data_IF_775688877616
#
_entry.id   IF_775688877616
#
_cell.length_a   1.000
_cell.length_b   1.000
_cell.length_c   1.000
_cell.angle_alpha   90.00
_cell.angle_beta   90.00
_cell.angle_gamma   90.00
#
_symmetry.space_group_name_H-M   'P 1'
#
loop_
_entity.id
_entity.type
_entity.pdbx_description
1 polymer ?
#
# COMPACT_ATOMS: atom_id res chain seq x y z
N UNK A 1 22.40 6.19 10.98
CA UNK A 1 22.02 4.89 11.82
C UNK A 1 20.56 4.17 10.88
N UNK A 2 21.07 3.17 10.93
CA UNK A 2 19.73 2.36 10.12
C UNK A 2 18.29 2.66 10.55
N UNK A 3 17.50 3.23 10.16
CA UNK A 3 16.01 3.62 10.70
C UNK A 3 15.71 2.45 11.49
N UNK A 4 15.56 0.89 11.73
CA UNK A 4 15.67 0.07 12.62
C UNK A 4 16.23 -0.13 13.76
N UNK A 5 17.58 0.64 13.72
CA UNK A 5 18.50 0.87 15.04
C UNK A 5 17.79 1.82 16.36
N UNK A 6 16.85 2.95 15.44
CA UNK A 6 16.64 3.65 16.46
C UNK A 6 15.19 2.81 17.35
N UNK A 7 14.10 1.79 16.98
CA UNK A 7 13.37 1.07 17.01
C UNK A 7 13.49 -0.32 17.93
N UNK A 8 14.71 -1.16 17.82
CA UNK A 8 14.57 -2.44 17.92
C UNK A 8 14.83 -2.67 19.42
N UNK A 9 15.21 -1.67 20.20
CA UNK A 9 15.75 -1.84 21.51
C UNK A 9 14.13 -1.36 22.02
N UNK A 10 13.38 -0.73 22.03
CA UNK A 10 11.98 -0.25 22.33
C UNK A 10 11.22 -1.69 23.64
N UNK A 11 11.30 -1.14 24.49
CA UNK A 11 10.52 -2.21 25.59
C UNK A 11 9.47 -2.19 25.05
N UNK A 12 8.48 -4.08 25.25
CA UNK A 12 7.71 -4.19 25.05
C UNK A 12 6.83 -4.88 25.81
N UNK A 13 5.83 -4.81 26.22
CA UNK A 13 5.18 -5.66 27.27
C UNK A 13 3.78 -5.76 26.53
N UNK A 14 3.24 -7.32 26.44
CA UNK A 14 1.95 -7.68 25.84
C UNK A 14 1.53 -8.78 26.85
N UNK A 15 0.50 -8.14 27.27
CA UNK A 15 -0.43 -9.04 28.22
C UNK A 15 -1.58 -9.56 27.79
N UNK A 16 -1.90 -9.03 26.11
CA UNK A 16 -3.11 -9.94 25.63
C UNK A 16 -2.83 -9.75 24.36
N UNK A 17 -3.66 -10.71 23.42
CA UNK A 17 -3.82 -10.15 21.96
C UNK A 17 -5.23 -10.69 21.58
N UNK A 18 -5.90 -9.79 21.16
CA UNK A 18 -7.38 -10.29 20.41
C UNK A 18 -7.65 -9.84 18.95
N UNK A 19 -8.16 -10.27 18.34
CA UNK A 19 -9.06 -10.42 16.69
C UNK A 19 -9.93 -9.44 16.98
N UNK A 20 -10.17 -8.71 15.97
CA UNK A 20 -11.78 -7.68 14.98
C UNK A 20 -11.23 -7.91 13.78
N UNK A 21 -12.27 -8.13 13.61
CA UNK A 21 -12.77 -8.71 11.62
C UNK A 21 -13.74 -7.38 11.07
N UNK A 22 -13.34 -7.08 9.91
CA UNK A 22 -13.67 -5.86 9.59
C UNK A 22 -13.75 -6.24 7.74
N UNK A 23 -15.43 -5.76 7.69
CA UNK A 23 -15.89 -6.27 6.36
C UNK A 23 -16.29 -5.19 5.13
N UNK A 24 -15.85 -5.29 4.27
CA UNK A 24 -16.70 -4.41 3.34
C UNK A 24 -17.07 -4.96 2.24
N UNK A 25 -18.47 -4.88 1.62
CA UNK A 25 -19.11 -5.05 0.75
C UNK A 25 -19.62 -4.12 -0.16
N UNK A 26 -18.58 -4.11 -1.54
CA UNK A 26 -19.50 -2.93 -2.45
C UNK A 26 -19.53 -4.14 -3.90
N UNK A 27 -21.22 -4.27 -4.13
CA UNK A 27 -21.54 -4.89 -5.13
C UNK A 27 -20.93 -7.09 -5.01
N UNK A 28 -20.34 -6.93 -5.79
CA UNK A 28 -19.53 -8.37 -5.51
C UNK A 28 -18.44 -8.25 -5.19
N UNK A 29 -18.04 -7.36 -4.59
CA UNK A 29 -16.40 -7.12 -4.27
C UNK A 29 -17.19 -7.34 -2.69
N UNK A 30 -16.50 -8.50 -1.95
CA UNK A 30 -16.04 -8.43 -0.69
C UNK A 30 -14.47 -8.36 -0.26
N UNK A 31 -14.48 -7.76 0.70
CA UNK A 31 -12.80 -7.42 1.32
C UNK A 31 -13.43 -7.88 3.61
N UNK A 32 -12.57 -8.63 3.40
CA UNK A 32 -12.35 -8.97 4.75
C UNK A 32 -10.59 -8.66 5.33
N UNK A 33 -11.03 -7.80 6.73
CA UNK A 33 -9.43 -7.69 6.83
C UNK A 33 -9.50 -8.00 8.79
N UNK A 34 -8.65 -8.53 9.15
CA UNK A 34 -8.58 -8.58 11.05
C UNK A 34 -7.61 -7.60 11.38
N UNK A 35 -7.91 -6.69 12.26
CA UNK A 35 -7.04 -5.65 13.16
C UNK A 35 -6.59 -6.60 14.36
N UNK A 36 -5.14 -6.57 14.62
CA UNK A 36 -4.91 -6.91 15.25
C UNK A 36 -4.50 -6.21 16.77
N UNK A 37 -4.77 -6.62 17.99
CA UNK A 37 -4.75 -5.85 19.01
C UNK A 37 -3.98 -6.45 19.98
N UNK A 38 -2.76 -5.48 20.58
CA UNK A 38 -2.28 -5.99 21.67
C UNK A 38 -2.58 -5.12 22.81
N UNK A 39 -2.39 -5.11 24.24
CA UNK A 39 -2.56 -4.71 25.18
C UNK A 39 -1.34 -4.97 26.29
N UNK A 40 -1.00 -4.00 26.88
CA UNK A 40 0.42 -4.45 28.19
C UNK A 40 0.40 -2.57 28.49
N UNK A 41 1.17 -2.69 29.78
CA UNK A 41 1.07 -1.80 30.49
C UNK A 41 0.06 -0.32 30.19
N UNK A 42 -1.19 -0.72 30.41
CA UNK A 42 -1.80 0.19 30.11
C UNK A 42 -2.43 1.00 28.94
N UNK A 43 -1.52 0.35 27.76
CA UNK A 43 -1.59 0.65 26.25
C UNK A 43 -2.28 -0.27 25.14
N UNK A 44 -2.96 0.09 24.57
CA UNK A 44 -3.36 -0.72 23.23
C UNK A 44 -2.62 -0.02 22.00
N UNK A 45 -1.55 -1.37 21.48
CA UNK A 45 -1.15 -1.48 19.69
C UNK A 45 -2.01 -1.81 18.59
N UNK A 46 -2.38 -1.10 17.54
CA UNK A 46 -2.75 -1.94 16.80
C UNK A 46 -2.24 -2.59 15.25
N UNK A 47 -2.81 -3.13 14.65
CA UNK A 47 -1.79 -3.13 13.31
C UNK A 47 -3.27 -4.30 12.18
N UNK A 48 -2.63 -3.95 11.14
CA UNK A 48 -4.01 -4.89 9.88
C UNK A 48 -3.88 -5.72 9.10
N UNK A 49 -4.29 -6.75 9.45
CA UNK A 49 -4.06 -8.47 8.40
C UNK A 49 -4.95 -8.19 7.18
N UNK A 50 -3.87 -7.55 6.38
CA UNK A 50 -4.91 -7.23 4.86
C UNK A 50 -4.22 -8.31 3.86
N UNK A 51 -4.37 -9.50 4.76
CA UNK A 51 -4.06 -10.83 3.51
C UNK A 51 -5.22 -10.89 2.66
N UNK A 52 -5.23 -11.08 1.44
CA UNK A 52 -6.24 -11.21 0.25
C UNK A 52 -7.61 -12.37 1.09
N UNK A 53 -7.46 -13.51 1.08
CA UNK A 53 -8.28 -14.91 0.98
C UNK A 53 -9.11 -14.39 1.82
N UNK A 54 -10.28 -14.05 2.16
CA UNK A 54 -11.31 -14.29 3.13
C UNK A 54 -11.40 -15.53 4.17
N UNK A 55 -11.26 -16.53 3.65
CA UNK A 55 -11.00 -18.08 4.11
C UNK A 55 -9.78 -18.08 5.15
N UNK A 56 -8.43 -17.57 5.23
CA UNK A 56 -7.77 -16.90 5.81
C UNK A 56 -7.83 -16.25 6.81
N UNK A 57 -8.74 -14.97 6.75
CA UNK A 57 -9.27 -14.33 8.19
C UNK A 57 -10.42 -14.55 9.21
N UNK A 58 -11.32 -15.69 8.01
CA UNK A 58 -12.00 -16.72 9.06
C UNK A 58 -11.87 -17.97 9.66
N UNK A 59 -10.17 -18.62 9.14
CA UNK A 59 -10.08 -19.06 10.49
C UNK A 59 -9.08 -18.92 11.24
N UNK A 60 -8.34 -17.52 11.29
CA UNK A 60 -7.42 -16.92 12.17
C UNK A 60 -8.78 -16.24 13.36
N UNK A 61 -9.59 -15.52 12.43
CA UNK A 61 -10.64 -15.46 13.54
C UNK A 61 -11.23 -16.21 14.91
N UNK A 62 -11.48 -17.35 13.89
CA UNK A 62 -11.99 -18.14 14.59
C UNK A 62 -10.90 -19.04 15.38
N UNK A 63 -9.95 -19.44 15.73
CA UNK A 63 -8.91 -20.20 16.52
C UNK A 63 -8.15 -18.74 17.32
N UNK A 64 -8.38 -18.11 17.35
CA UNK A 64 -8.12 -16.58 17.81
C UNK A 64 -6.32 -16.85 17.96
N UNK A 65 -6.15 -15.80 19.01
CA UNK A 65 -4.31 -15.47 18.78
C UNK A 65 -3.56 -17.00 18.89
N UNK A 66 -2.38 -17.36 18.31
CA UNK A 66 -1.76 -17.91 18.59
C UNK A 66 -0.30 -17.83 19.85
N UNK A 67 -0.32 -18.88 20.32
CA UNK A 67 0.31 -19.07 21.68
C UNK A 67 1.95 -18.39 21.36
N UNK A 68 2.44 -18.05 22.78
CA UNK A 68 3.38 -17.23 22.70
C UNK A 68 3.67 -15.82 22.33
N UNK A 69 2.64 -14.98 22.32
CA UNK A 69 2.66 -13.89 21.91
C UNK A 69 2.90 -12.71 23.07
N UNK A 70 2.51 -13.46 24.24
CA UNK A 70 2.66 -12.58 25.73
C UNK A 70 3.95 -12.58 26.23
N UNK A 71 4.18 -11.69 26.97
CA UNK A 71 5.81 -11.70 27.66
C UNK A 71 5.91 -10.06 27.63
N UNK A 72 7.67 -10.16 28.44
CA UNK A 72 8.46 -8.76 28.14
C UNK A 72 9.42 -9.19 27.19
N UNK A 73 9.66 -8.35 26.17
CA UNK A 73 11.05 -7.92 25.34
C UNK A 73 11.54 -6.62 25.08
N UNK A 74 12.14 -7.10 23.80
CA UNK A 74 12.78 -5.32 23.07
C UNK A 74 11.65 -6.00 21.97
N UNK A 75 11.58 -4.77 20.82
CA UNK A 75 11.17 -4.91 19.91
C UNK A 75 11.56 -5.90 19.21
N UNK A 76 12.96 -6.41 18.83
CA UNK A 76 13.82 -6.77 18.09
C UNK A 76 13.68 -8.18 18.66
N UNK A 77 13.29 -8.82 20.03
CA UNK A 77 13.21 -9.84 20.44
C UNK A 77 11.98 -10.38 19.75
N UNK A 78 10.70 -9.83 20.20
CA UNK A 78 9.72 -9.88 19.66
C UNK A 78 9.67 -10.19 18.11
N UNK A 79 9.88 -9.02 17.32
CA UNK A 79 9.78 -9.40 15.64
C UNK A 79 10.45 -11.22 15.50
N UNK A 80 12.05 -11.47 16.19
CA UNK A 80 12.60 -12.81 16.20
C UNK A 80 11.68 -13.66 16.74
N UNK A 81 10.80 -13.57 18.06
CA UNK A 81 10.20 -14.84 18.71
C UNK A 81 8.57 -14.25 17.56
N UNK A 82 8.10 -14.13 16.91
CA UNK A 82 7.06 -14.29 15.77
C UNK A 82 7.87 -14.54 14.65
N UNK A 83 8.60 -14.36 14.27
CA UNK A 83 9.17 -15.35 12.82
C UNK A 83 9.66 -17.01 13.36
N UNK A 84 9.26 -17.40 14.55
CA UNK A 84 9.20 -19.04 15.23
C UNK A 84 7.83 -19.53 14.90
N UNK A 85 6.45 -18.16 15.07
CA UNK A 85 5.04 -18.88 15.30
C UNK A 85 4.70 -18.91 14.03
N UNK A 86 3.80 -20.09 13.93
CA UNK A 86 3.09 -20.61 13.07
C UNK A 86 1.48 -19.53 12.70
N UNK A 87 2.05 -18.31 11.91
CA UNK A 87 0.69 -17.63 12.26
C UNK A 87 -0.40 -18.17 11.38
N UNK A 88 -0.65 -19.40 10.73
CA UNK A 88 -1.10 -20.10 9.97
C UNK A 88 -2.17 -21.16 10.50
N UNK A 89 -1.52 -21.64 11.68
CA UNK A 89 -1.75 -23.02 12.15
C UNK A 89 -3.49 -23.13 11.90
N UNK A 90 -4.23 -22.17 12.10
CA UNK A 90 -5.83 -22.38 11.98
C UNK A 90 -5.77 -23.26 10.35
N UNK A 91 -5.45 -22.67 9.63
CA UNK A 91 -5.14 -22.97 7.88
C UNK A 91 -4.62 -21.92 6.66
N UNK A 92 -4.48 -22.44 6.30
CA UNK A 92 -3.76 -21.34 5.17
C UNK A 92 -2.41 -21.34 5.18
N UNK A 93 -1.71 -20.56 4.49
CA UNK A 93 -2.17 -19.71 3.72
C UNK A 93 -2.26 -19.91 2.12
N UNK A 94 -3.54 -19.41 1.44
CA UNK A 94 -3.64 -20.02 0.21
C UNK A 94 -2.97 -19.25 -0.65
N UNK A 95 -2.13 -18.10 -0.33
CA UNK A 95 -1.32 -17.87 -1.17
C UNK A 95 0.14 -17.71 -0.22
N UNK A 96 1.18 -18.02 -0.58
CA UNK A 96 2.35 -17.73 0.14
C UNK A 96 3.06 -16.06 0.46
N UNK A 97 2.63 -15.34 -0.30
CA UNK A 97 2.62 -14.00 0.13
C UNK A 97 1.97 -13.44 1.33
N UNK A 98 1.18 -14.14 1.96
CA UNK A 98 -0.56 -13.57 3.30
C UNK A 98 0.67 -13.65 4.42
N UNK A 99 1.44 -15.02 4.16
CA UNK A 99 2.57 -14.83 5.75
C UNK A 99 3.39 -13.51 5.84
N UNK A 100 3.85 -12.92 4.84
CA UNK A 100 4.30 -11.41 4.93
C UNK A 100 3.58 -10.53 5.89
N UNK A 101 2.75 -10.36 4.57
CA UNK A 101 0.90 -9.56 5.31
C UNK A 101 0.56 -9.79 6.26
N UNK A 102 0.26 -11.26 7.14
CA UNK A 102 -0.46 -11.49 8.36
C UNK A 102 1.36 -10.77 9.35
N UNK A 103 2.68 -11.15 9.26
CA UNK A 103 3.41 -10.89 9.83
C UNK A 103 3.53 -9.49 9.94
N UNK A 104 3.39 -8.17 8.74
CA UNK A 104 3.19 -7.02 9.19
C UNK A 104 1.97 -6.51 9.90
N UNK A 105 0.55 -7.24 9.98
CA UNK A 105 -0.06 -6.78 11.15
C UNK A 105 0.00 -7.18 12.37
N UNK A 106 0.82 -8.29 12.58
CA UNK A 106 1.65 -8.29 13.99
C UNK A 106 2.47 -7.21 14.51
N UNK A 107 3.20 -7.23 13.59
CA UNK A 107 4.66 -5.78 14.03
C UNK A 107 4.06 -4.80 14.13
N UNK A 108 3.39 -4.48 13.37
CA UNK A 108 2.74 -3.13 13.21
C UNK A 108 1.73 -2.78 14.79
N UNK A 109 1.34 -3.55 15.10
CA UNK A 109 0.56 -3.53 16.24
C UNK A 109 1.49 -3.72 17.62
N UNK A 110 2.47 -4.36 17.76
CA UNK A 110 3.70 -4.17 18.47
C UNK A 110 4.06 -3.42 18.54
N UNK A 111 4.45 -2.75 17.34
CA UNK A 111 5.86 -1.36 16.98
C UNK A 111 4.54 -0.06 17.70
N UNK A 112 3.21 -0.27 17.07
CA UNK A 112 2.50 0.56 17.98
C UNK A 112 2.67 0.68 19.03
N UNK A 113 2.19 -0.31 20.03
CA UNK A 113 2.34 -0.71 21.48
C UNK A 113 3.50 -0.53 22.12
N UNK A 114 4.94 -0.37 21.88
CA UNK A 114 6.15 -0.47 22.27
C UNK A 114 6.74 1.18 21.98
N UNK A 115 5.73 1.51 20.89
CA UNK A 115 6.34 2.99 21.21
C UNK A 115 5.23 3.87 22.34
N UNK A 116 3.87 3.52 22.31
CA UNK A 116 3.09 3.82 23.03
C UNK A 116 3.58 4.15 24.83
N UNK A 117 3.86 3.00 25.10
CA UNK A 117 4.65 2.28 26.36
C UNK A 117 5.95 3.20 26.64
N UNK A 118 6.75 3.03 25.77
CA UNK A 118 7.80 4.81 25.42
C UNK A 118 8.05 6.08 25.60
N UNK A 119 6.67 6.64 25.54
CA UNK A 119 5.80 7.47 25.48
C UNK A 119 6.28 8.28 24.05
N UNK A 120 6.47 7.59 22.95
CA UNK A 120 7.14 8.71 21.84
C UNK A 120 6.06 7.79 21.01
N UNK A 121 6.73 8.56 19.36
CA UNK A 121 5.85 8.45 18.00
C UNK A 121 6.74 7.72 17.41
N UNK A 122 6.62 7.17 15.99
CA UNK A 122 7.55 6.86 14.84
C UNK A 122 8.15 7.92 14.28
N UNK A 123 7.22 8.99 14.24
CA UNK A 123 8.45 9.71 13.31
C UNK A 123 9.47 10.67 14.73
N UNK A 124 9.15 10.84 15.77
CA UNK A 124 10.00 11.05 17.01
C UNK A 124 10.72 10.80 16.93
N UNK A 125 10.95 9.53 17.14
CA UNK A 125 12.20 8.42 17.54
C UNK A 125 13.08 7.82 16.12
N UNK A 126 12.18 8.49 14.92
CA UNK A 126 13.42 8.11 13.36
C UNK A 126 13.59 9.82 13.30
N UNK A 127 13.11 10.56 14.01
CA UNK A 127 13.96 11.94 13.65
C UNK A 127 13.21 12.15 12.51
N UNK A 128 12.69 12.02 12.01
CA UNK A 128 11.52 12.61 10.67
C UNK A 128 10.36 13.39 10.98
N UNK A 129 10.12 14.28 10.49
CA UNK A 129 9.09 15.02 10.26
C UNK A 129 8.15 14.60 9.47
N UNK A 130 6.73 14.85 9.98
CA UNK A 130 5.45 14.16 9.03
C UNK A 130 5.40 15.54 8.13
N UNK A 131 5.08 15.18 6.89
CA UNK A 131 4.60 16.72 5.87
C UNK A 131 3.87 16.16 5.02
N UNK A 132 2.89 17.48 4.86
CA UNK A 132 1.24 17.17 3.69
C UNK A 132 1.63 16.01 2.74
N UNK A 133 1.07 15.14 2.87
CA UNK A 133 0.84 13.81 1.91
C UNK A 133 0.30 14.01 0.52
N UNK A 134 1.12 13.90 -0.47
CA UNK A 134 0.12 13.83 -1.95
C UNK A 134 -0.24 12.15 -2.33
N UNK A 135 -1.84 11.99 -2.42
CA UNK A 135 -2.25 11.06 -2.80
C UNK A 135 -2.85 11.03 -4.31
N UNK A 136 -2.55 9.63 -4.44
CA UNK A 136 -3.50 9.43 -5.98
C UNK A 136 -4.72 8.60 -5.56
N UNK A 137 -6.48 8.55 -6.34
CA UNK A 137 -7.41 8.43 -5.98
C UNK A 137 -6.76 6.80 -7.26
N UNK A 138 -6.48 5.56 -6.77
CA UNK A 138 -6.68 4.60 -7.79
C UNK A 138 -7.97 3.98 -8.28
N UNK A 139 -8.28 4.07 -9.43
CA UNK A 139 -9.41 3.45 -10.23
C UNK A 139 -9.40 2.85 -11.59
N UNK A 140 -10.02 2.25 -11.76
CA UNK A 140 -10.88 1.23 -13.44
C UNK A 140 -11.10 2.57 -13.82
N UNK A 141 -11.54 2.37 -14.80
CA UNK A 141 -12.10 3.03 -15.94
C UNK A 141 -13.39 2.09 -16.50
N UNK A 142 -13.50 0.96 -16.66
CA UNK A 142 -14.59 -0.31 -16.72
C UNK A 142 -14.97 -0.33 -15.68
N UNK A 143 -16.32 -1.38 -15.90
CA UNK A 143 -16.53 -1.88 -14.70
C UNK A 143 -16.14 -3.28 -14.58
N UNK A 144 -16.49 -4.16 -13.55
CA UNK A 144 -16.09 -5.32 -13.67
C UNK A 144 -17.03 -6.66 -14.10
N UNK A 145 -17.65 -6.33 -15.55
CA UNK A 145 -18.67 -6.69 -15.84
C UNK A 145 -18.91 -7.11 -17.46
N UNK A 146 -18.52 -8.52 -18.27
CA UNK A 146 -18.21 -8.84 -19.30
C UNK A 146 -18.81 -7.68 -20.26
N UNK A 147 -17.68 -7.29 -20.77
CA UNK A 147 -17.75 -6.56 -22.51
C UNK A 147 -18.21 -4.78 -21.82
N UNK A 148 -18.24 -4.72 -20.55
CA UNK A 148 -18.03 -3.15 -19.77
C UNK A 148 -17.20 -2.12 -20.80
N UNK A 149 -17.36 -1.34 -21.10
CA UNK A 149 -16.58 -0.06 -21.49
C UNK A 149 -15.97 0.83 -20.51
N UNK A 150 -15.32 1.19 -21.23
CA UNK A 150 -14.17 2.16 -20.77
C UNK A 150 -14.58 3.48 -20.88
N UNK A 151 -15.33 4.04 -19.41
CA UNK A 151 -16.00 5.76 -19.38
C UNK A 151 -15.16 6.93 -18.69
N UNK A 152 -15.02 7.81 -19.45
CA UNK A 152 -14.46 8.63 -18.29
C UNK A 152 -15.44 9.37 -17.32
N UNK A 153 -16.69 9.17 -17.42
CA UNK A 153 -17.52 9.57 -16.48
C UNK A 153 -17.56 9.43 -14.75
N UNK A 154 -16.77 8.33 -14.35
CA UNK A 154 -16.92 7.92 -12.97
C UNK A 154 -15.66 8.85 -12.40
N UNK A 155 -14.77 9.42 -13.39
CA UNK A 155 -13.63 10.35 -13.13
C UNK A 155 -13.92 11.85 -13.17
N UNK A 156 -15.29 12.49 -13.92
CA UNK A 156 -15.81 13.56 -13.86
C UNK A 156 -15.95 13.75 -12.49
N UNK A 157 -17.13 12.99 -12.67
CA UNK A 157 -17.79 13.35 -11.03
C UNK A 157 -17.42 12.79 -10.00
N UNK A 158 -16.12 12.56 -9.24
CA UNK A 158 -15.33 12.64 -8.25
C UNK A 158 -14.50 13.85 -8.80
N UNK A 159 -14.03 14.52 -9.61
CA UNK A 159 -13.44 15.69 -9.54
C UNK A 159 -14.74 16.98 -9.65
N UNK A 160 -15.89 17.00 -10.16
CA UNK A 160 -16.61 17.32 -9.85
C UNK A 160 -16.77 17.91 -8.52
N UNK A 161 -16.80 17.13 -7.25
CA UNK A 161 -16.91 17.36 -6.38
C UNK A 161 -15.24 17.68 -5.29
N UNK A 162 -14.12 17.03 -5.65
CA UNK A 162 -13.13 17.09 -5.59
C UNK A 162 -12.06 17.70 -6.61
N UNK A 163 -11.98 18.79 -7.16
CA UNK A 163 -11.42 19.68 -7.95
C UNK A 163 -9.76 19.25 -8.49
N UNK A 164 -9.20 19.15 -7.28
CA UNK A 164 -7.46 18.82 -7.28
C UNK A 164 -7.33 17.40 -7.01
N UNK A 165 -8.25 16.99 -7.27
CA UNK A 165 -7.75 14.60 -6.84
C UNK A 165 -7.12 14.60 -7.85
N UNK A 166 -5.99 13.52 -7.64
CA UNK A 166 -5.06 12.81 -8.86
C UNK A 166 -5.63 11.63 -8.87
N UNK A 167 -5.25 10.77 -9.50
CA UNK A 167 -5.70 10.07 -10.24
C UNK A 167 -4.65 8.99 -10.45
N UNK A 168 -4.41 7.48 -9.95
CA UNK A 168 -3.74 6.35 -10.75
C UNK A 168 -4.98 5.35 -11.77
N UNK A 169 -4.83 5.21 -12.98
CA UNK A 169 -5.79 4.77 -13.69
C UNK A 169 -5.53 3.70 -14.01
N UNK A 170 -6.03 2.18 -14.09
CA UNK A 170 -5.50 0.78 -14.93
C UNK A 170 -5.88 1.49 -16.55
N UNK A 171 -5.14 1.46 -17.59
CA UNK A 171 -5.53 0.96 -18.91
C UNK A 171 -6.11 0.04 -19.13
N UNK A 172 -7.00 -0.13 -20.10
CA UNK A 172 -7.53 -1.07 -21.17
C UNK A 172 -7.25 -1.01 -22.37
N UNK A 173 -7.61 -1.99 -23.08
CA UNK A 173 -7.11 -2.42 -24.75
C UNK A 173 -8.28 -1.51 -25.46
N UNK A 174 -9.49 -1.27 -24.57
CA UNK A 174 -10.82 -0.38 -25.53
C UNK A 174 -10.61 1.44 -25.25
N UNK A 175 -9.38 1.25 -24.53
CA UNK A 175 -8.71 3.02 -24.57
C UNK A 175 -8.66 3.39 -25.88
N UNK A 176 -9.47 3.97 -26.89
CA UNK A 176 -9.84 4.73 -27.52
C UNK A 176 -9.31 6.49 -27.70
N UNK A 177 -8.80 7.13 -28.75
CA UNK A 177 -8.19 8.14 -29.01
C UNK A 177 -9.05 9.39 -28.26
N UNK A 178 -10.21 9.19 -28.58
CA UNK A 178 -11.47 10.14 -27.57
C UNK A 178 -11.13 10.54 -26.22
N UNK A 179 -11.27 9.10 -26.04
CA UNK A 179 -11.35 8.56 -24.11
C UNK A 179 -9.71 9.12 -23.65
N UNK A 180 -8.90 8.78 -24.45
CA UNK A 180 -7.26 9.36 -24.20
C UNK A 180 -7.76 10.71 -24.17
N UNK A 181 -7.83 11.26 -25.18
CA UNK A 181 -7.80 13.07 -25.01
C UNK A 181 -8.69 13.62 -23.96
N UNK A 182 -9.71 13.02 -24.00
CA UNK A 182 -10.58 13.64 -22.73
C UNK A 182 -9.82 13.25 -21.41
N UNK A 183 -9.11 12.10 -21.35
CA UNK A 183 -8.31 11.97 -19.90
C UNK A 183 -6.90 13.08 -19.59
N UNK A 184 -6.48 12.84 -20.66
CA UNK A 184 -5.25 14.21 -20.72
C UNK A 184 -5.82 15.67 -20.62
N UNK A 185 -7.40 15.83 -21.33
CA UNK A 185 -7.94 17.22 -20.99
C UNK A 185 -8.11 17.44 -19.76
N UNK A 186 -8.34 16.78 -18.61
CA UNK A 186 -8.11 16.60 -17.22
C UNK A 186 -7.38 17.45 -16.30
N UNK A 187 -5.97 16.21 -16.68
CA UNK A 187 -4.89 17.03 -16.56
C UNK A 187 -4.52 16.46 -15.05
N UNK A 188 -5.59 15.73 -14.26
CA UNK A 188 -5.24 14.63 -13.31
C UNK A 188 -4.57 13.66 -13.21
N UNK A 189 -4.36 12.80 -14.15
CA UNK A 189 -3.54 11.59 -14.28
C UNK A 189 -2.49 11.77 -13.82
N UNK A 190 -1.79 10.99 -12.41
CA UNK A 190 -0.40 11.11 -12.78
C UNK A 190 0.60 9.38 -12.60
N UNK A 191 0.00 8.75 -12.75
CA UNK A 191 0.17 7.49 -13.01
C UNK A 191 -1.23 6.66 -13.70
N UNK A 192 0.12 5.93 -15.22
CA UNK A 192 -0.85 4.82 -15.34
C UNK A 192 -0.62 3.52 -14.78
N UNK A 193 -1.01 2.54 -14.22
CA UNK A 193 -0.50 0.73 -13.61
C UNK A 193 -1.46 0.10 -14.97
N UNK A 194 -0.08 -0.45 -15.70
CA UNK A 194 0.03 -1.38 -17.17
C UNK A 194 -0.38 -2.80 -16.68
N UNK A 195 -0.30 -3.36 -15.68
CA UNK A 195 -0.57 -4.38 -15.21
C UNK A 195 0.10 -6.05 -15.91
N UNK A 196 1.53 -5.34 -16.00
CA UNK A 196 2.33 -6.40 -16.56
C UNK A 196 2.72 -7.53 -15.58
N UNK A 197 2.33 -7.77 -14.34
CA UNK A 197 2.55 -8.76 -13.34
C UNK A 197 1.29 -9.38 -13.28
N UNK A 198 0.40 -9.14 -13.48
CA UNK A 198 -0.92 -9.78 -13.20
C UNK A 198 -1.63 -10.50 -14.14
N UNK A 199 -0.60 -11.52 -15.23
CA UNK A 199 -0.96 -12.39 -16.01
C UNK A 199 -1.84 -13.41 -15.62
N UNK A 200 -3.13 -13.57 -16.14
CA UNK A 200 -3.97 -15.03 -16.09
C UNK A 200 -4.85 -14.00 -14.58
N UNK A 201 -4.83 -13.19 -14.08
CA UNK A 201 -5.06 -12.87 -13.25
C UNK A 201 -7.02 -11.94 -13.11
N UNK A 202 -7.77 -11.83 -12.61
CA UNK A 202 -9.23 -11.12 -13.38
C UNK A 202 -8.91 -9.70 -13.48
N UNK A 203 -7.89 -9.38 -13.23
CA UNK A 203 -7.07 -7.87 -13.35
C UNK A 203 -6.02 -7.77 -14.21
N UNK A 204 -5.48 -8.87 -14.93
CA UNK A 204 -4.94 -8.86 -16.10
C UNK A 204 -5.24 -7.97 -17.25
N UNK A 205 -4.20 -7.36 -18.18
CA UNK A 205 -4.74 -6.59 -19.31
C UNK A 205 -3.65 -7.53 -20.48
N UNK A 206 -4.04 -7.87 -21.59
CA UNK A 206 -3.55 -8.16 -22.14
C UNK A 206 -2.44 -7.14 -22.95
N UNK A 207 -1.51 -7.46 -23.08
CA UNK A 207 -0.17 -6.55 -23.93
C UNK A 207 -0.17 -5.70 -25.09
N UNK A 208 -0.65 -4.31 -25.09
CA UNK A 208 -0.88 -4.22 -26.60
C UNK A 208 0.08 -2.91 -26.73
N UNK A 209 1.02 -3.08 -27.57
CA UNK A 209 2.41 -1.91 -27.94
C UNK A 209 1.96 -0.69 -28.57
N UNK A 210 0.84 -0.55 -29.18
CA UNK A 210 0.14 0.60 -29.91
C UNK A 210 -0.76 1.11 -28.41
N UNK A 211 -1.43 0.70 -27.86
CA UNK A 211 -1.30 1.31 -26.49
C UNK A 211 -0.43 2.13 -25.81
N UNK A 212 0.55 1.24 -25.70
CA UNK A 212 1.56 1.27 -25.47
C UNK A 212 2.38 2.93 -25.72
N UNK A 213 2.53 2.85 -27.02
CA UNK A 213 3.22 3.99 -27.58
C UNK A 213 1.84 5.42 -27.54
N UNK A 214 0.80 5.15 -27.53
CA UNK A 214 -0.03 6.34 -27.28
C UNK A 214 -0.14 6.81 -25.81
N UNK A 215 -0.03 5.95 -24.48
CA UNK A 215 -0.07 6.38 -22.98
C UNK A 215 1.32 6.92 -22.80
N UNK A 216 2.42 6.63 -23.43
CA UNK A 216 3.50 7.21 -23.59
C UNK A 216 3.78 8.32 -23.93
N UNK A 217 3.23 9.03 -25.24
CA UNK A 217 3.29 9.93 -25.75
C UNK A 217 2.07 10.98 -25.12
N UNK A 218 1.19 10.45 -24.90
CA UNK A 218 -0.07 11.55 -24.36
C UNK A 218 -0.23 11.90 -23.13
N UNK A 219 0.66 11.22 -21.94
CA UNK A 219 0.69 11.57 -20.59
C UNK A 219 2.23 11.40 -20.50
N UNK A 220 3.00 12.49 -20.72
CA UNK A 220 4.40 12.63 -20.89
C UNK A 220 5.39 12.59 -19.68
N UNK A 221 4.07 13.32 -18.42
CA UNK A 221 4.39 13.77 -16.92
C UNK A 221 3.80 12.68 -16.17
N UNK A 222 3.12 11.88 -16.85
CA UNK A 222 2.62 10.31 -15.91
C UNK A 222 3.79 9.46 -15.76
N UNK A 223 3.72 8.90 -14.34
CA UNK A 223 4.04 7.16 -14.12
C UNK A 223 3.66 6.18 -14.55
N UNK A 224 4.89 5.05 -15.12
CA UNK A 224 4.20 3.88 -16.07
C UNK A 224 4.42 2.71 -14.88
N UNK A 225 3.27 2.80 -13.99
CA UNK A 225 3.51 1.40 -13.42
C UNK A 225 3.15 0.17 -13.83
N UNK A 226 4.12 -0.56 -13.52
CA UNK A 226 4.33 -2.40 -13.84
C UNK A 226 4.04 -2.47 -14.94
N UNK A 227 5.04 -2.14 -16.16
CA UNK A 227 4.81 -1.91 -17.90
C UNK A 227 5.07 -3.81 -17.82
N UNK A 228 4.68 -4.17 -19.13
CA UNK A 228 5.31 -5.70 -19.49
C UNK A 228 6.09 -5.51 -20.23
N UNK A 229 7.29 -5.59 -20.19
CA UNK A 229 8.85 -5.68 -20.64
C UNK A 229 9.17 -6.51 -22.14
N UNK A 230 8.21 -6.80 -23.07
CA UNK A 230 8.82 -7.69 -23.82
C UNK A 230 9.44 -7.25 -25.13
N UNK A 231 9.98 -7.90 -26.27
CA UNK A 231 10.32 -7.63 -27.09
C UNK A 231 10.02 -6.32 -27.98
N UNK A 232 8.57 -6.16 -27.65
CA UNK A 232 7.82 -4.83 -28.63
C UNK A 232 7.70 -3.51 -28.06
N UNK A 233 7.53 -3.79 -26.53
CA UNK A 233 7.00 -2.93 -25.83
C UNK A 233 8.82 -1.98 -25.05
N UNK A 234 9.63 -2.90 -24.75
CA UNK A 234 11.11 -2.51 -24.39
C UNK A 234 11.71 -0.75 -25.52
N UNK A 235 11.59 -1.40 -26.59
CA UNK A 235 12.05 -0.26 -27.65
C UNK A 235 11.39 1.44 -27.58
N UNK A 236 10.15 0.83 -26.67
CA UNK A 236 9.13 1.87 -26.30
C UNK A 236 9.09 2.94 -24.76
N UNK A 237 9.95 1.83 -24.00
CA UNK A 237 9.80 1.90 -22.78
C UNK A 237 11.79 2.99 -22.38
N UNK A 238 12.20 2.44 -23.09
CA UNK A 238 13.60 2.28 -23.14
C UNK A 238 13.82 3.87 -23.10
N UNK A 239 13.47 4.84 -23.83
CA UNK A 239 13.55 6.47 -23.78
C UNK A 239 12.93 6.67 -22.31
N UNK A 240 11.94 6.28 -21.71
CA UNK A 240 11.32 6.50 -21.06
C UNK A 240 11.40 6.10 -19.62
N UNK A 241 12.12 5.36 -19.32
CA UNK A 241 12.51 4.24 -18.38
C UNK A 241 12.31 5.30 -16.74
N UNK A 242 12.67 6.38 -16.94
CA UNK A 242 13.06 7.38 -15.66
C UNK A 242 11.41 7.35 -15.33
N UNK A 243 10.52 7.38 -16.29
CA UNK A 243 9.18 7.19 -15.68
C UNK A 243 8.22 6.35 -14.98
N UNK A 244 9.20 4.90 -15.07
CA UNK A 244 8.55 3.65 -15.10
C UNK A 244 8.80 3.48 -13.57
N UNK A 245 7.66 3.05 -12.81
CA UNK A 245 7.35 2.30 -11.73
C UNK A 245 7.63 0.97 -11.38
N UNK A 246 7.79 0.16 -10.23
CA UNK A 246 7.35 -1.10 -10.01
C UNK A 246 6.53 -1.21 -8.58
N UNK A 247 5.19 -1.87 -8.65
CA UNK A 247 4.58 -2.22 -7.78
C UNK A 247 4.59 -3.38 -7.07
N UNK A 248 4.09 -4.32 -8.18
CA UNK A 248 4.02 -5.92 -7.82
C UNK A 248 5.15 -6.63 -7.45
N UNK A 249 5.60 -6.73 -7.71
CA UNK A 249 7.34 -7.04 -8.02
C UNK A 249 8.16 -7.01 -6.57
N UNK A 250 7.46 -5.85 -5.81
CA UNK A 250 8.71 -5.25 -4.94
C UNK A 250 8.25 -6.02 -3.70
N UNK A 251 8.97 -7.01 -3.33
CA UNK A 251 8.78 -7.66 -1.63
C UNK A 251 9.83 -7.77 -1.16
N UNK A 252 11.21 -7.33 -1.64
CA UNK A 252 12.58 -7.41 -0.63
C UNK A 252 13.71 -5.97 -1.60
N UNK A 253 14.57 -5.66 -0.99
CA UNK A 253 15.69 -5.31 -1.47
C UNK A 253 16.15 -5.84 -2.75
N UNK A 254 16.04 -7.54 -2.94
CA UNK A 254 16.74 -8.06 -4.09
C UNK A 254 15.87 -8.07 -5.21
N UNK A 255 14.50 -7.92 -5.14
CA UNK A 255 13.48 -7.90 -6.69
C UNK A 255 13.66 -5.84 -6.63
N UNK A 256 13.99 -5.22 -5.83
CA UNK A 256 14.56 -3.84 -6.37
C UNK A 256 15.87 -4.16 -7.26
N UNK A 257 16.74 -4.93 -6.72
CA UNK A 257 18.00 -5.15 -7.65
C UNK A 257 17.60 -5.94 -9.13
N UNK A 258 16.92 -6.52 -8.99
CA UNK A 258 16.05 -7.17 -10.01
C UNK A 258 15.75 -6.54 -11.39
N UNK A 259 14.91 -5.78 -10.87
CA UNK A 259 14.26 -4.53 -11.64
C UNK A 259 14.62 -3.97 -13.52
N UNK A 260 14.10 -4.05 -14.32
CA UNK A 260 14.83 -3.28 -15.70
C UNK A 260 15.27 -2.08 -15.48
N UNK A 261 16.13 -1.60 -15.93
CA UNK A 261 17.31 -0.41 -15.91
C UNK A 261 17.67 0.08 -14.44
N UNK A 262 17.93 -1.44 -13.66
CA UNK A 262 18.46 -1.02 -12.27
C UNK A 262 19.80 -0.21 -12.06
N UNK A 263 19.79 0.65 -11.43
CA UNK A 263 18.68 0.76 -10.08
C UNK A 263 17.36 1.44 -10.76
N UNK A 264 16.41 1.10 -10.18
CA UNK A 264 15.20 1.50 -11.01
C UNK A 264 15.20 3.06 -10.34
N UNK A 265 14.50 4.04 -11.02
CA UNK A 265 14.35 5.38 -10.56
C UNK A 265 13.15 5.26 -9.15
N UNK A 266 12.31 4.84 -9.41
CA UNK A 266 11.35 4.94 -8.18
C UNK A 266 10.71 2.88 -8.35
N UNK A 267 10.36 3.02 -6.54
CA UNK A 267 9.12 1.66 -6.51
C UNK A 267 8.39 2.18 -5.63
N UNK A 268 7.63 1.29 -5.75
CA UNK A 268 6.43 1.21 -4.54
C UNK A 268 6.59 0.51 -3.17
N UNK A 269 6.91 0.43 -2.13
CA UNK A 269 7.16 0.27 -1.03
C UNK A 269 5.66 0.17 -0.59
N UNK A 270 5.02 -1.03 -0.36
CA UNK A 270 3.92 -1.31 0.29
C UNK A 270 4.33 -2.26 1.84
N UNK A 271 3.93 -1.20 3.08
CA UNK A 271 4.68 -2.25 4.22
C UNK A 271 4.29 -3.65 4.42
N UNK A 272 2.69 -3.95 3.95
CA UNK A 272 2.49 -5.46 3.95
C UNK A 272 3.71 -6.48 3.21
N UNK A 273 4.17 -5.93 1.95
CA UNK A 273 4.75 -7.15 1.39
C UNK A 273 5.79 -7.56 1.93
N UNK A 274 6.58 -6.45 2.51
CA UNK A 274 7.95 -6.87 3.29
C UNK A 274 7.86 -7.85 4.44
N UNK A 275 6.50 -7.28 4.86
CA UNK A 275 6.56 -8.60 6.21
C UNK A 275 7.06 -8.10 7.73
N UNK A 276 8.61 -8.29 7.68
CA UNK A 276 8.89 -7.62 8.87
C UNK A 276 9.15 -6.01 9.03
N UNK A 277 8.98 -5.76 10.34
CA UNK A 277 9.37 -3.84 10.20
C UNK A 277 10.97 -3.93 9.27
N UNK A 278 11.73 -4.41 10.18
CA UNK A 278 13.27 -4.92 9.80
C UNK A 278 13.55 -4.53 8.14
N UNK A 279 12.86 -5.59 7.68
CA UNK A 279 13.06 -5.77 6.03
C UNK A 279 12.25 -4.19 5.84
N UNK A 280 10.88 -4.05 5.95
CA UNK A 280 10.38 -2.58 5.94
C UNK A 280 11.14 -1.33 5.54
N UNK A 281 12.35 -1.46 7.22
CA UNK A 281 13.26 -0.25 7.23
C UNK A 281 14.24 -0.42 6.18
N UNK A 282 14.91 -1.48 5.99
CA UNK A 282 16.06 -1.80 5.69
C UNK A 282 15.66 -1.24 3.72
N UNK A 283 14.73 -1.58 3.15
CA UNK A 283 14.25 -1.11 2.04
C UNK A 283 14.29 0.69 1.72
N UNK A 284 13.74 1.03 3.19
CA UNK A 284 13.84 2.48 2.42
C UNK A 284 15.31 3.21 2.71
N UNK A 285 15.72 2.34 3.49
CA UNK A 285 17.10 3.03 3.84
C UNK A 285 17.65 2.45 3.06
N UNK A 286 17.59 1.20 1.82
CA UNK A 286 18.11 1.22 0.84
C UNK A 286 17.96 2.27 -0.45
N UNK A 287 16.54 2.43 -0.90
CA UNK A 287 16.27 3.54 -1.61
C UNK A 287 17.10 4.93 -1.36
N UNK A 288 16.97 5.34 0.16
CA UNK A 288 17.48 6.55 0.52
C UNK A 288 19.32 6.73 -0.25
N UNK A 289 19.88 5.67 0.23
CA UNK A 289 21.06 5.79 0.11
C UNK A 289 21.59 5.61 -1.85
N UNK A 290 20.62 5.35 -2.12
CA UNK A 290 20.95 5.07 -3.72
C UNK A 290 20.06 6.32 -4.56
N UNK A 291 19.51 7.10 -3.77
CA UNK A 291 19.09 7.82 -4.87
C UNK A 291 17.45 7.09 -5.84
N UNK A 292 17.03 6.22 -5.10
CA UNK A 292 15.99 5.64 -5.57
C UNK A 292 15.11 6.24 -5.10
N UNK A 293 13.68 6.85 -5.67
CA UNK A 293 12.27 7.34 -5.48
C UNK A 293 11.51 6.01 -4.65
N UNK A 294 10.71 6.95 -3.78
CA UNK A 294 9.82 5.67 -3.18
C UNK A 294 8.31 6.44 -3.26
N UNK A 295 7.41 5.44 -3.07
CA UNK A 295 5.87 5.90 -2.88
C UNK A 295 5.16 4.89 -2.13
N UNK A 296 4.08 5.01 -1.58
CA UNK A 296 3.45 4.05 -0.84
C UNK A 296 2.04 3.75 -1.72
N UNK A 297 1.68 2.29 -1.32
CA UNK A 297 0.73 1.45 -1.80
C UNK A 297 -0.33 0.90 -0.74
N UNK A 298 -1.69 0.59 -0.70
CA UNK A 298 -2.45 0.23 0.17
C UNK A 298 -2.69 -1.70 -0.69
N UNK A 299 -3.00 -2.07 0.30
CA UNK A 299 -3.87 -3.86 0.00
C UNK A 299 -5.37 -3.71 0.52
N UNK A 300 -6.03 -2.32 0.27
CA UNK A 300 -7.45 -2.21 0.96
C UNK A 300 -7.84 -2.20 1.98
N UNK A 301 -7.00 -1.35 3.12
CA UNK A 301 -6.91 -1.49 4.43
C UNK A 301 -8.20 -1.04 4.89
N UNK A 302 -9.10 -1.47 5.49
CA UNK A 302 -10.63 -1.36 6.30
C UNK A 302 -10.36 -0.83 7.36
N UNK A 303 -9.28 -0.71 7.92
CA UNK A 303 -9.23 -0.22 10.08
C UNK A 303 -7.44 0.56 9.94
N UNK A 304 -6.75 0.61 10.79
CA UNK A 304 -6.01 1.17 11.45
C UNK A 304 -4.76 1.23 10.40
N UNK A 305 -4.32 -0.15 9.65
CA UNK A 305 -3.87 -0.09 8.50
C UNK A 305 -3.37 0.95 7.67
N UNK A 306 -4.99 1.54 7.06
CA UNK A 306 -4.96 2.78 5.99
C UNK A 306 -4.23 3.83 6.91
N UNK A 307 -4.44 4.10 7.79
CA UNK A 307 -3.59 4.92 8.59
C UNK A 307 -2.16 5.01 8.71
N UNK A 308 -1.54 3.92 9.28
CA UNK A 308 -0.50 3.41 9.20
C UNK A 308 0.21 3.24 8.07
N UNK A 309 0.05 3.22 6.66
CA UNK A 309 0.43 3.70 5.37
C UNK A 309 0.65 4.61 5.25
N UNK A 310 -0.61 5.71 5.42
CA UNK A 310 -0.09 7.24 5.14
C UNK A 310 0.74 7.71 6.08
N UNK A 311 0.80 7.02 7.36
CA UNK A 311 1.83 7.63 7.95
C UNK A 311 3.30 7.60 7.50
N UNK A 312 3.92 6.39 7.15
CA UNK A 312 5.05 6.06 6.77
C UNK A 312 5.48 7.04 5.50
N UNK A 313 4.30 7.03 4.57
CA UNK A 313 4.44 8.00 3.60
C UNK A 313 4.57 9.54 3.72
N UNK A 314 4.02 9.67 4.64
CA UNK A 314 3.78 11.28 5.24
C UNK A 314 5.55 11.64 5.55
N UNK A 315 6.62 10.42 6.44
CA UNK A 315 7.55 10.96 6.66
C UNK A 315 9.02 10.25 6.08
N UNK A 316 8.67 9.36 4.84
CA UNK A 316 9.33 8.93 3.83
C UNK A 316 9.39 9.48 2.35
N UNK A 317 7.98 9.45 2.07
CA UNK A 317 7.71 9.80 0.33
C UNK A 317 6.75 10.69 0.12
N UNK A 318 6.64 11.77 0.86
CA UNK A 318 5.08 12.77 1.11
C UNK A 318 4.95 13.26 -0.23
N UNK A 319 5.81 13.63 -1.22
CA UNK A 319 5.76 14.40 -2.36
C UNK A 319 5.30 13.88 -3.45
N UNK A 320 5.44 12.19 -3.05
CA UNK A 320 5.17 11.43 -4.47
C UNK A 320 3.67 11.25 -4.72
N UNK A 321 3.17 10.67 -6.24
CA UNK A 321 1.77 10.16 -6.17
C UNK A 321 1.45 8.81 -5.44
N UNK A 322 1.47 8.90 -3.71
CA UNK A 322 0.98 7.60 -3.40
C UNK A 322 -0.35 6.93 -3.37
N UNK A 323 -0.46 6.00 -3.77
CA UNK A 323 -1.77 5.16 -3.63
C UNK A 323 -2.38 4.60 -2.35
N UNK A 324 -2.49 5.61 -1.65
CA UNK A 324 -3.04 5.43 -0.20
C UNK A 324 -3.99 6.35 0.14
N UNK A 325 -4.95 7.13 -0.69
CA UNK A 325 -6.28 8.06 -0.29
C UNK A 325 -7.17 7.25 1.03
N UNK A 326 -7.07 8.14 1.57
CA UNK A 326 -8.61 7.86 2.63
C UNK A 326 -9.60 6.87 2.27
N UNK A 327 -10.05 5.51 3.06
CA UNK A 327 -11.06 4.71 2.36
C UNK A 327 -11.85 4.78 1.61
N UNK A 328 -12.55 6.02 1.88
CA UNK A 328 -13.70 6.60 1.39
C UNK A 328 -13.67 6.27 -0.31
N UNK A 329 -12.63 6.73 -0.75
CA UNK A 329 -12.26 6.96 -1.98
C UNK A 329 -12.31 5.72 -2.79
N UNK A 330 -12.31 4.52 -2.24
CA UNK A 330 -12.47 3.40 -2.43
C UNK A 330 -14.25 2.80 -2.70
N UNK A 331 -14.69 3.64 -2.37
CA UNK A 331 -16.28 3.74 -2.17
C UNK A 331 -16.96 4.49 -3.25
N UNK A 332 -17.32 4.08 -5.16
CA UNK A 332 -17.79 5.16 -5.41
C UNK A 332 -18.98 6.04 -5.21
N UNK A 333 -19.89 5.33 -4.12
CA UNK A 333 -21.08 6.40 -3.64
C UNK A 333 -20.58 7.30 -2.31
N UNK A 334 -19.06 7.01 -1.52
CA UNK A 334 -18.74 8.51 -0.83
C UNK A 334 -17.65 9.08 -2.08
N UNK A 335 -16.71 8.68 -2.98
CA UNK A 335 -16.04 9.17 -3.29
C UNK A 335 -16.62 10.20 -4.66
N UNK A 336 -17.78 10.51 -5.01
CA UNK A 336 -18.99 11.25 -5.57
C UNK A 336 -19.32 12.52 -4.50
N UNK A 337 -19.24 12.25 -3.12
CA UNK A 337 -19.86 13.44 -2.25
C UNK A 337 -19.00 14.06 -1.44
N UNK A 338 -19.63 15.47 -1.09
CA UNK A 338 -18.55 15.83 0.15
C UNK A 338 -18.45 15.33 0.98
N UNK A 339 -16.84 15.62 1.27
CA UNK A 339 -16.56 15.09 3.43
C UNK A 339 -15.82 14.47 2.81
N UNK A 340 -15.19 14.11 1.91
CA UNK A 340 -13.26 13.17 2.52
C UNK A 340 -12.27 14.25 2.36
N UNK A 341 -11.27 13.76 2.76
CA UNK A 341 -10.32 15.07 2.48
C UNK A 341 -9.30 15.41 1.22
N UNK A 342 -9.24 15.68 0.78
CA UNK A 342 -7.96 16.55 -0.72
C UNK A 342 -6.65 16.24 -0.46
N UNK A 343 -5.80 15.88 -1.56
CA UNK A 343 -4.75 15.83 -1.84
C UNK A 343 -4.27 17.52 -1.70
N UNK A 344 -2.81 17.46 -0.92
CA UNK A 344 -2.64 16.79 -0.39
C UNK A 344 -3.24 16.62 1.28
N UNK A 345 -2.81 15.38 1.60
CA UNK A 345 -3.56 15.10 3.16
C UNK A 345 -2.48 15.74 4.29
N UNK A 346 -2.97 16.68 5.16
CA UNK A 346 -2.62 17.33 6.38
C UNK A 346 -2.13 16.30 7.30
N UNK A 347 -0.85 16.12 7.99
CA UNK A 347 -0.32 15.21 9.00
C UNK A 347 -1.56 15.34 10.06
N UNK A 348 -1.87 14.10 10.02
CA UNK A 348 -2.70 13.91 11.56
C UNK A 348 -2.59 13.10 12.61
N UNK A 349 -0.96 12.80 12.84
CA UNK A 349 -0.76 11.64 13.72
C UNK A 349 -1.02 11.84 15.19
N UNK A 350 -1.34 10.33 15.75
CA UNK A 350 -1.03 10.63 17.20
C UNK A 350 0.44 11.15 18.06
N UNK A 351 0.26 11.91 19.04
CA UNK A 351 0.88 12.33 19.88
C UNK A 351 2.01 11.23 20.28
N UNK A 352 1.26 9.90 20.76
CA UNK A 352 1.75 8.25 20.67
C UNK A 352 2.12 7.44 19.67
N UNK A 353 2.79 6.42 19.28
CA UNK A 353 2.52 5.32 18.73
C UNK A 353 2.82 5.59 17.28
N UNK A 354 2.00 4.94 16.19
CA UNK A 354 2.03 4.72 14.80
C UNK A 354 1.03 4.79 14.34
N UNK A 355 -0.31 5.69 14.35
CA UNK A 355 -1.42 5.90 14.20
C UNK A 355 -1.45 7.09 13.97
N UNK A 356 -2.13 7.27 12.46
CA UNK A 356 -2.73 8.29 11.56
C UNK A 356 -4.32 8.85 12.18
N UNK A 357 -4.81 10.05 12.64
CA UNK A 357 -6.20 9.99 12.74
C UNK A 357 -6.51 9.97 11.78
N UNK A 358 -7.87 9.31 11.58
CA UNK A 358 -9.12 9.51 10.76
C UNK A 358 -9.82 10.92 10.52
#
# INVERSE_FOLDING_TARGET
MASYDAIAELPLEIESCSFEGLELVLGEFERLTTVIRFSGGGHEGVGEDVTYDAVDHVAQQSAGPPDGLTGKFSFDEFSRRLGGIDLFAAGGPEREMSVDYRRWAFESAALDLALRQAGTNLAEILGREPRPLNFVSSMRLAKFEEGAKSSIEPLLERLAVYPTLRFKLDPFNDWDDELIDALVATGAVDSLDLKGFYKGTPVDVITDPELYAKLIERFPDAWLEDPDVTEETKPLLDPVHERVTWDAPIHSIADIEAMPWSPPRTVNVKPSRFGPISKLFAAYDYCEERGIGAYGGGQTELGPGRGQIQYLASIFHPDTPNDVAPSGYNDPAQATRPGLPSSPLEPSIDPLGFRWRA
#
